data_IF_160191188488
#
_entry.id   IF_160191188488
#
_cell.length_a   1.000
_cell.length_b   1.000
_cell.length_c   1.000
_cell.angle_alpha   90.00
_cell.angle_beta   90.00
_cell.angle_gamma   90.00
#
_symmetry.space_group_name_H-M   'P 1'
#
loop_
_entity.id
_entity.type
_entity.pdbx_description
1 polymer ?
#
# COMPACT_ATOMS: atom_id res chain seq x y z
N UNK A 1 -1.13 9.36 11.81
CA UNK A 1 -1.96 8.65 10.66
C UNK A 1 -1.46 9.32 9.14
N UNK A 2 -1.14 7.97 8.67
CA UNK A 2 -0.63 8.41 7.02
C UNK A 2 -2.30 9.55 6.41
N UNK A 3 -3.27 9.65 6.44
CA UNK A 3 -4.47 10.28 6.52
C UNK A 3 -4.55 11.54 6.52
N UNK A 4 -3.98 11.91 7.73
CA UNK A 4 -3.58 12.98 7.93
C UNK A 4 -2.61 14.04 7.60
N UNK A 5 -1.06 13.43 7.05
CA UNK A 5 -0.32 14.20 6.68
C UNK A 5 -0.72 13.90 5.25
N UNK A 6 -0.99 12.95 4.62
CA UNK A 6 -1.10 13.43 2.86
C UNK A 6 -1.85 14.25 2.70
N UNK A 7 -3.18 14.19 3.34
CA UNK A 7 -4.17 15.38 3.04
C UNK A 7 -3.79 16.56 3.28
N UNK A 8 -2.81 17.14 4.44
CA UNK A 8 -1.90 18.27 5.01
C UNK A 8 -1.26 18.43 3.64
N UNK A 9 -0.52 17.59 3.21
CA UNK A 9 0.33 17.66 2.36
C UNK A 9 0.04 18.24 1.01
N UNK A 10 -1.29 17.75 0.71
CA UNK A 10 -2.20 17.58 -0.63
C UNK A 10 -2.17 19.39 -0.75
N UNK A 11 -3.29 19.42 0.43
CA UNK A 11 -3.82 21.41 0.79
C UNK A 11 -2.29 22.11 0.72
N UNK A 12 -1.73 21.79 0.92
CA UNK A 12 -0.39 22.62 1.00
C UNK A 12 0.27 23.02 -0.22
N UNK A 13 0.32 21.91 -0.43
CA UNK A 13 0.82 21.87 -2.37
C UNK A 13 0.18 22.71 -2.93
N UNK A 14 -1.50 22.50 -3.12
CA UNK A 14 -2.43 23.11 -3.83
C UNK A 14 -2.70 24.83 -3.55
N UNK A 15 -2.56 25.03 -2.52
CA UNK A 15 -2.84 26.27 -1.62
C UNK A 15 -1.84 27.29 -2.12
N UNK A 16 -0.64 26.66 -2.37
CA UNK A 16 0.89 26.97 -2.97
C UNK A 16 1.22 27.13 -4.11
N UNK A 17 -0.18 26.47 -5.22
CA UNK A 17 0.28 26.01 -6.63
C UNK A 17 1.50 25.68 -6.93
N UNK A 18 1.66 24.49 -6.01
CA UNK A 18 2.97 23.45 -6.35
C UNK A 18 2.81 22.01 -6.50
N UNK A 19 1.35 21.70 -6.58
CA UNK A 19 0.96 20.68 -6.10
C UNK A 19 0.81 19.53 -7.56
N UNK A 20 1.41 20.28 -9.38
CA UNK A 20 1.65 19.80 -10.29
C UNK A 20 2.87 19.52 -10.29
N UNK A 21 3.71 20.02 -9.78
CA UNK A 21 5.26 19.57 -9.64
C UNK A 21 5.80 18.72 -9.26
N UNK A 22 4.77 17.97 -7.97
CA UNK A 22 5.48 16.72 -6.94
C UNK A 22 4.32 16.01 -7.43
N UNK A 23 4.92 14.57 -8.02
CA UNK A 23 4.19 13.50 -7.57
C UNK A 23 3.81 12.76 -5.81
N UNK A 24 2.72 12.57 -5.37
CA UNK A 24 2.74 12.34 -3.85
C UNK A 24 2.45 10.71 -3.32
N UNK A 25 3.20 10.18 -3.20
CA UNK A 25 3.40 8.77 -2.62
C UNK A 25 3.41 8.44 -1.19
N UNK A 26 2.11 7.64 -0.50
CA UNK A 26 2.12 6.99 0.70
C UNK A 26 2.35 5.59 1.00
N UNK A 27 2.68 5.64 2.32
CA UNK A 27 2.68 4.22 2.49
C UNK A 27 2.21 4.24 4.11
N UNK A 28 2.22 2.88 4.78
CA UNK A 28 1.87 2.75 6.06
C UNK A 28 0.77 1.61 6.35
N UNK A 29 0.49 0.38 6.24
CA UNK A 29 -0.22 -0.46 6.60
C UNK A 29 -1.55 -0.46 5.54
N UNK A 30 -1.12 -0.27 4.02
CA UNK A 30 -2.11 -0.68 3.21
C UNK A 30 -1.90 -2.15 2.85
N UNK A 31 -2.92 -2.56 2.67
CA UNK A 31 -3.66 -3.81 2.60
C UNK A 31 -4.50 -4.43 1.57
N UNK A 32 -5.06 -3.22 1.04
CA UNK A 32 -6.84 -3.87 0.72
C UNK A 32 -6.47 -2.95 -0.62
N UNK A 33 -7.32 -3.17 -1.65
CA UNK A 33 -7.81 -1.88 -2.72
C UNK A 33 -8.48 -0.38 -2.57
N UNK A 34 -9.54 -0.50 -1.05
CA UNK A 34 -9.72 0.32 -0.02
C UNK A 34 -9.31 1.09 0.27
N UNK A 35 -7.67 0.58 0.69
CA UNK A 35 -6.52 1.53 1.22
C UNK A 35 -6.12 2.68 0.09
N UNK A 36 -6.12 1.79 -1.05
CA UNK A 36 -5.46 2.57 -1.95
C UNK A 36 -6.38 3.35 -2.77
N UNK A 37 -7.81 3.11 -2.84
CA UNK A 37 -8.97 3.97 -3.27
C UNK A 37 -8.69 5.73 -1.76
N UNK A 38 -8.72 4.73 -0.98
CA UNK A 38 -8.89 6.18 0.04
C UNK A 38 -7.88 7.02 -0.04
N UNK A 39 -6.69 6.79 0.05
CA UNK A 39 -5.49 7.17 -0.15
C UNK A 39 -5.48 8.10 -1.65
N UNK A 40 -5.88 7.78 -2.73
CA UNK A 40 -6.10 8.50 -4.13
C UNK A 40 -6.84 9.23 -3.75
N UNK A 41 -7.69 9.28 -3.12
CA UNK A 41 -9.17 10.72 -2.79
C UNK A 41 -8.40 11.73 -1.72
N UNK A 42 -7.48 11.03 -1.08
CA UNK A 42 -6.77 11.80 0.00
C UNK A 42 -5.95 12.86 -0.95
N UNK A 43 -5.18 12.16 -2.26
CA UNK A 43 -3.82 13.20 -2.53
C UNK A 43 -3.04 12.55 -3.51
N UNK A 44 -2.76 11.05 -3.02
CA UNK A 44 -1.91 10.27 -3.38
C UNK A 44 -1.53 9.61 -5.30
N UNK A 45 -0.35 9.65 -5.25
CA UNK A 45 -0.70 8.66 -6.80
C UNK A 45 0.35 7.89 -6.71
N UNK A 46 1.17 7.64 -5.84
CA UNK A 46 1.90 6.13 -5.92
C UNK A 46 1.82 5.68 -4.26
N UNK A 47 1.48 4.03 -4.40
CA UNK A 47 1.20 3.50 -3.24
C UNK A 47 2.54 2.51 -2.48
N UNK A 48 3.19 2.68 -1.68
CA UNK A 48 4.10 1.89 -1.14
C UNK A 48 3.51 0.91 -0.18
N UNK A 49 4.40 -0.47 -0.50
CA UNK A 49 3.68 -1.76 0.25
C UNK A 49 5.02 -2.72 0.62
N UNK A 50 5.06 -2.69 2.11
CA UNK A 50 6.35 -3.43 2.63
C UNK A 50 5.45 -4.78 3.10
N UNK A 51 5.02 -4.41 4.19
CA UNK A 51 4.42 -5.89 5.10
C UNK A 51 3.33 -6.73 4.31
N UNK A 52 2.62 -6.37 3.57
CA UNK A 52 1.44 -7.14 2.59
C UNK A 52 2.09 -8.11 2.12
N UNK A 53 3.29 -7.72 1.14
CA UNK A 53 4.05 -8.63 0.23
C UNK A 53 5.02 -9.33 1.20
N UNK A 54 5.42 -8.87 1.93
CA UNK A 54 5.98 -10.10 2.76
C UNK A 54 5.68 -11.11 3.74
N UNK A 55 4.10 -10.94 3.88
CA UNK A 55 3.12 -12.06 4.01
C UNK A 55 2.80 -12.13 3.36
N UNK A 56 2.60 -12.07 2.24
CA UNK A 56 1.96 -12.93 0.69
C UNK A 56 3.50 -14.19 0.52
N UNK A 57 4.74 -13.46 0.40
CA UNK A 57 5.91 -14.68 0.86
C UNK A 57 6.04 -15.60 2.00
N UNK A 58 5.27 -15.18 3.04
CA UNK A 58 5.11 -16.08 3.71
C UNK A 58 5.15 -15.70 5.88
N UNK A 59 5.73 -14.07 5.66
CA UNK A 59 5.92 -13.76 7.15
C UNK A 59 4.70 -14.14 7.69
N UNK A 60 4.98 -14.45 8.91
CA UNK A 60 4.11 -15.30 10.05
C UNK A 60 3.95 -14.29 11.38
N UNK A 61 3.73 -12.77 11.01
CA UNK A 61 3.68 -11.57 12.07
C UNK A 61 4.60 -12.00 13.40
N UNK A 62 5.46 -12.60 13.91
CA UNK A 62 5.35 -13.29 14.76
C UNK A 62 6.90 -11.71 15.85
N UNK A 63 7.06 -10.90 14.63
CA UNK A 63 7.52 -10.00 15.49
C UNK A 63 9.26 -10.06 16.01
N UNK A 64 9.59 -11.20 15.72
CA UNK A 64 11.26 -11.82 16.08
C UNK A 64 12.08 -10.83 15.10
N UNK A 65 12.04 -10.49 13.93
CA UNK A 65 12.74 -9.61 13.18
C UNK A 65 14.10 -9.50 13.60
N UNK A 66 14.41 -9.00 14.66
CA UNK A 66 15.33 -7.98 15.28
C UNK A 66 16.18 -9.36 16.15
N UNK A 67 16.19 -10.41 16.04
CA UNK A 67 16.37 -12.00 16.66
C UNK A 67 17.49 -12.70 15.97
N UNK A 68 16.71 -12.06 14.37
CA UNK A 68 18.21 -13.16 13.17
C UNK A 68 17.43 -14.39 13.52
N UNK A 69 16.09 -14.44 13.77
CA UNK A 69 15.78 -16.11 14.08
C UNK A 69 14.23 -16.55 13.40
N UNK A 70 14.00 -15.48 12.49
CA UNK A 70 12.90 -15.70 11.67
C UNK A 70 12.42 -17.35 11.28
N UNK A 71 11.25 -17.67 11.81
CA UNK A 71 10.82 -19.02 11.33
C UNK A 71 10.29 -19.36 10.17
N UNK A 72 10.09 -18.14 9.44
CA UNK A 72 9.76 -18.65 8.00
C UNK A 72 10.84 -18.12 6.82
N UNK A 73 12.33 -18.32 7.27
CA UNK A 73 13.40 -17.28 6.57
C UNK A 73 13.27 -15.91 6.16
N UNK A 74 12.18 -15.20 6.26
CA UNK A 74 11.85 -13.85 5.59
C UNK A 74 13.17 -12.89 5.81
N UNK A 75 12.99 -12.90 7.26
CA UNK A 75 14.08 -11.49 8.05
C UNK A 75 15.17 -11.76 8.85
N UNK A 76 15.86 -12.89 8.28
CA UNK A 76 17.37 -13.22 8.71
C UNK A 76 17.88 -13.65 8.09
N UNK A 77 19.31 -13.67 8.58
CA UNK A 77 20.18 -13.94 7.95
C UNK A 77 21.42 -15.11 7.98
N UNK A 78 20.64 -15.64 8.81
CA UNK A 78 21.09 -17.25 9.33
C UNK A 78 20.50 -18.21 7.97
N UNK A 79 22.10 -18.93 7.54
CA UNK A 79 22.09 -19.54 6.24
C UNK A 79 20.96 -20.76 5.60
N UNK A 80 20.89 -21.69 7.50
CA UNK A 80 20.12 -22.74 7.47
C UNK A 80 18.10 -21.77 7.48
N UNK A 81 18.11 -21.05 8.14
CA UNK A 81 16.68 -20.06 7.85
C UNK A 81 16.40 -19.95 6.84
N UNK A 82 17.14 -19.47 6.04
CA UNK A 82 17.07 -18.91 5.03
C UNK A 82 16.78 -20.04 3.94
N UNK A 83 17.56 -21.34 3.68
CA UNK A 83 18.07 -22.29 2.79
C UNK A 83 16.76 -23.25 3.32
N UNK A 84 16.41 -23.17 4.47
CA UNK A 84 15.13 -24.79 4.30
C UNK A 84 13.90 -23.94 4.83
N UNK A 85 13.50 -23.30 5.07
CA UNK A 85 12.06 -21.94 5.60
C UNK A 85 11.63 -20.60 4.84
N UNK A 86 12.52 -20.41 4.20
CA UNK A 86 11.62 -19.49 3.19
C UNK A 86 11.36 -20.05 2.13
N UNK A 87 9.95 -20.06 1.93
CA UNK A 87 9.09 -20.63 0.22
C UNK A 87 8.32 -19.52 -0.60
N UNK A 88 8.69 -18.60 0.32
CA UNK A 88 8.29 -16.95 -0.72
C UNK A 88 8.46 -17.57 -2.23
N UNK A 89 7.73 -17.17 -3.29
CA UNK A 89 7.66 -17.01 -4.50
C UNK A 89 7.17 -15.95 -5.32
N UNK A 90 7.87 -15.32 -6.50
CA UNK A 90 7.41 -13.80 -6.95
C UNK A 90 5.99 -13.80 -7.37
N UNK A 91 5.09 -15.01 -8.02
CA UNK A 91 4.25 -15.13 -8.10
C UNK A 91 3.03 -15.03 -6.99
N UNK A 92 3.82 -15.36 -5.61
CA UNK A 92 3.12 -15.00 -4.65
C UNK A 92 3.07 -13.09 -4.39
N UNK A 93 3.83 -12.50 -4.77
CA UNK A 93 3.76 -11.73 -4.57
C UNK A 93 3.62 -10.48 -5.77
N UNK A 94 2.86 -10.91 -7.04
CA UNK A 94 2.21 -10.69 -8.18
C UNK A 94 0.85 -11.02 -8.26
N UNK A 95 0.66 -12.25 -7.48
CA UNK A 95 -0.72 -13.00 -7.67
C UNK A 95 -1.64 -11.81 -6.27
N UNK A 96 -0.94 -11.43 -4.77
CA UNK A 96 -0.89 -10.41 -4.27
C UNK A 96 -1.59 -9.13 -5.00
N UNK A 97 -0.61 -8.57 -5.65
CA UNK A 97 -0.81 -7.33 -6.39
C UNK A 97 -2.14 -6.97 -7.78
N UNK A 98 -2.28 -8.05 -7.92
CA UNK A 98 -3.39 -8.60 -9.45
C UNK A 98 -4.36 -8.65 -8.68
N UNK A 99 -4.80 -9.30 -7.22
CA UNK A 99 -6.02 -9.30 -6.60
C UNK A 99 -6.15 -7.50 -6.00
N UNK A 100 -5.46 -7.15 -5.65
CA UNK A 100 -5.14 -5.80 -5.30
C UNK A 100 -5.67 -4.60 -6.21
N UNK A 101 -5.10 -5.10 -7.28
CA UNK A 101 -5.45 -4.01 -8.61
C UNK A 101 -6.63 -4.55 -9.33
N UNK A 102 -7.35 -5.63 -8.78
CA UNK A 102 -8.75 -5.94 -9.29
C UNK A 102 -10.15 -5.71 -8.36
N UNK A 103 -9.46 -5.30 -6.78
CA UNK A 103 -10.14 -4.88 -6.31
C UNK A 103 -10.50 -3.04 -6.25
N UNK A 104 -9.32 -2.91 -6.37
CA UNK A 104 -8.94 -1.45 -7.01
C UNK A 104 -10.15 -0.95 -8.10
N UNK A 105 -10.36 -1.88 -9.00
CA UNK A 105 -11.40 -1.51 -10.21
C UNK A 105 -12.13 -2.00 -10.21
N UNK A 106 -12.77 -2.77 -8.99
CA UNK A 106 -14.00 -3.00 -8.39
C UNK A 106 -14.73 -1.72 -7.89
N UNK A 107 -13.54 -1.58 -7.04
CA UNK A 107 -14.02 -0.20 -6.36
C UNK A 107 -14.40 1.23 -7.25
N UNK A 108 -13.57 1.21 -7.82
CA UNK A 108 -13.52 2.49 -8.92
C UNK A 108 -14.92 2.50 -9.86
N UNK A 109 -15.17 1.14 -10.23
CA UNK A 109 -16.59 0.76 -10.67
C UNK A 109 -17.69 1.26 -10.22
N UNK A 110 -17.66 0.38 -8.96
CA UNK A 110 -18.86 1.36 -7.83
C UNK A 110 -19.16 2.85 -7.78
N UNK A 111 -17.84 3.35 -7.76
CA UNK A 111 -17.68 5.19 -7.91
C UNK A 111 -18.35 5.94 -9.20
N UNK A 112 -18.35 4.69 -9.93
CA UNK A 112 -18.74 5.40 -11.49
C UNK A 112 -17.59 5.81 -11.92
N UNK A 113 -15.94 5.74 -12.15
CA UNK A 113 -14.98 6.60 -12.44
C UNK A 113 -14.06 5.59 -13.03
N UNK A 114 -13.42 5.81 -14.24
CA UNK A 114 -12.68 5.23 -15.05
C UNK A 114 -11.23 5.22 -14.53
N UNK A 115 -10.68 5.87 -14.43
CA UNK A 115 -9.35 6.45 -13.77
C UNK A 115 -9.15 6.25 -12.52
N UNK A 116 -8.29 5.95 -12.14
CA UNK A 116 -7.38 6.01 -10.43
C UNK A 116 -7.45 7.70 -10.27
N UNK A 117 -6.98 8.18 -10.86
CA UNK A 117 -5.99 9.49 -11.11
C UNK A 117 -7.01 10.08 -10.77
N UNK A 118 -8.77 9.99 -11.59
CA UNK A 118 -10.15 10.86 -11.35
C UNK A 118 -10.48 10.87 -9.93
N UNK A 119 -9.76 10.34 -8.90
CA UNK A 119 -10.04 10.16 -8.04
C UNK A 119 -9.10 11.36 -7.04
N UNK A 120 -8.10 11.85 -7.55
CA UNK A 120 -7.24 12.19 -6.61
C UNK A 120 -7.61 13.96 -6.34
N UNK A 121 -7.63 13.78 -4.84
CA UNK A 121 -8.15 14.82 -4.60
C UNK A 121 -9.53 15.09 -4.42
N UNK A 122 -10.61 13.83 -4.74
CA UNK A 122 -11.57 13.97 -4.97
C UNK A 122 -12.46 13.75 -3.38
N UNK A 123 -12.26 14.61 -2.10
CA UNK A 123 -12.95 14.28 -0.96
C UNK A 123 -14.00 14.77 -0.75
N UNK A 124 -15.04 14.95 -1.87
CA UNK A 124 -16.32 15.39 -2.09
C UNK A 124 -16.67 13.45 -1.72
N UNK A 125 -16.12 12.61 -2.69
CA UNK A 125 -16.49 11.12 -2.32
C UNK A 125 -16.34 10.13 -1.02
N UNK A 126 -16.14 11.38 0.17
CA UNK A 126 -15.78 10.73 1.46
C UNK A 126 -16.94 11.31 2.39
N UNK A 127 -17.25 10.62 3.17
CA UNK A 127 -17.97 11.23 4.42
C UNK A 127 -17.75 10.51 5.80
N UNK A 128 -17.13 11.77 6.75
CA UNK A 128 -16.92 11.39 7.80
C UNK A 128 -18.12 10.67 8.89
N UNK A 129 -17.82 9.51 9.60
CA UNK A 129 -18.84 8.77 9.99
C UNK A 129 -18.34 8.45 11.48
#
# INVERSE_FOLDING_TARGET
PWELGLAETQQALVANGLRHKIRLQVDGGLKTGLDVVKAAILGAESFGFGTAPMVAMGCKFLRICHLNNCATGVATQDETLRKEYFKGLPEMVMNYFTGLADEVRELLAALGVEKLTDLIGRTDLLEAV
#
